data_IF_791272076017
#
_entry.id   IF_791272076017
#
_cell.length_a   1.000
_cell.length_b   1.000
_cell.length_c   1.000
_cell.angle_alpha   90.00
_cell.angle_beta   90.00
_cell.angle_gamma   90.00
#
_symmetry.space_group_name_H-M   'P 1'
#
loop_
_entity.id
_entity.type
_entity.pdbx_description
1 polymer ?
#
# COMPACT_ATOMS: atom_id res chain seq x y z
N UNK A 1 15.95 -18.66 26.35
CA UNK A 1 15.50 -19.84 26.78
C UNK A 1 14.65 -20.83 25.78
N UNK A 2 14.97 -21.53 25.11
CA UNK A 2 13.81 -22.34 24.71
C UNK A 2 13.48 -23.65 25.24
N UNK A 3 12.33 -23.65 25.91
CA UNK A 3 11.78 -24.80 26.28
C UNK A 3 11.36 -26.03 25.33
N UNK A 4 11.83 -26.80 25.63
CA UNK A 4 11.49 -28.52 25.84
C UNK A 4 10.55 -28.96 24.74
N UNK A 5 11.35 -29.84 23.71
CA UNK A 5 10.63 -30.70 22.95
C UNK A 5 10.16 -31.55 23.74
N UNK A 6 8.55 -31.62 23.67
CA UNK A 6 7.31 -32.66 24.11
C UNK A 6 7.35 -33.73 22.97
N UNK A 7 7.83 -34.97 23.66
CA UNK A 7 7.97 -36.02 22.67
C UNK A 7 6.12 -36.46 22.23
N UNK A 8 6.27 -36.36 21.39
CA UNK A 8 4.82 -36.61 20.24
C UNK A 8 4.83 -37.97 19.95
N UNK A 9 3.94 -38.88 20.98
CA UNK A 9 3.98 -39.97 21.42
C UNK A 9 3.03 -40.30 20.05
N UNK A 10 3.75 -41.17 19.16
CA UNK A 10 3.15 -41.80 18.14
C UNK A 10 1.73 -43.06 18.29
N UNK A 11 1.04 -42.69 17.47
CA UNK A 11 0.25 -43.75 16.56
C UNK A 11 -0.26 -44.51 17.15
N UNK A 12 -1.85 -44.94 17.12
CA UNK A 12 -2.90 -46.06 17.06
C UNK A 12 -3.99 -45.60 16.26
N UNK A 13 -3.99 -46.08 14.96
CA UNK A 13 -4.99 -45.60 14.17
C UNK A 13 -6.05 -46.73 14.50
N UNK A 14 -7.06 -45.99 14.72
CA UNK A 14 -8.62 -46.75 14.65
C UNK A 14 -9.05 -45.47 13.18
N UNK A 15 -9.05 -46.99 12.81
CA UNK A 15 -9.91 -47.03 10.91
C UNK A 15 -11.50 -47.21 11.38
N UNK A 16 -12.17 -46.27 11.18
CA UNK A 16 -13.13 -45.90 11.22
C UNK A 16 -13.89 -46.00 10.30
N UNK A 17 -14.74 -46.61 9.69
CA UNK A 17 -15.28 -47.21 8.70
C UNK A 17 -15.40 -46.03 7.33
N UNK A 18 -16.01 -45.73 6.25
CA UNK A 18 -16.23 -44.49 5.64
C UNK A 18 -17.98 -45.48 5.09
N UNK A 19 -18.79 -45.21 6.42
CA UNK A 19 -20.36 -45.46 5.80
C UNK A 19 -20.54 -43.86 4.78
N UNK A 20 -21.12 -44.26 3.72
CA UNK A 20 -21.34 -43.46 2.83
C UNK A 20 -22.68 -42.77 2.78
N UNK A 21 -22.43 -41.58 4.06
CA UNK A 21 -23.28 -40.24 4.15
C UNK A 21 -22.80 -39.31 2.88
N UNK A 22 -23.93 -39.63 1.61
CA UNK A 22 -23.84 -38.59 0.73
C UNK A 22 -24.27 -37.18 1.06
N UNK A 23 -23.19 -36.44 1.95
CA UNK A 23 -23.85 -34.97 2.64
C UNK A 23 -22.72 -34.33 1.58
N UNK A 24 -23.63 -33.09 1.00
CA UNK A 24 -23.25 -32.22 0.23
C UNK A 24 -21.57 -31.85 0.71
N UNK A 25 -20.72 -31.65 -0.51
CA UNK A 25 -19.41 -31.69 -0.72
C UNK A 25 -18.86 -30.30 -0.40
N UNK A 26 -19.05 -30.42 1.46
CA UNK A 26 -18.67 -29.27 2.22
C UNK A 26 -17.11 -29.49 2.75
N UNK A 27 -16.35 -28.62 2.33
CA UNK A 27 -15.01 -28.72 2.55
C UNK A 27 -15.06 -27.93 4.28
N UNK A 28 -15.06 -28.94 5.80
CA UNK A 28 -15.71 -27.60 6.75
C UNK A 28 -14.44 -27.48 6.91
N UNK A 29 -13.31 -27.46 6.72
CA UNK A 29 -11.84 -26.40 6.76
C UNK A 29 -11.98 -24.97 5.62
N UNK A 30 -12.49 -25.29 4.66
CA UNK A 30 -12.48 -24.16 4.13
C UNK A 30 -13.16 -22.66 4.70
N UNK A 31 -12.93 -21.37 4.88
CA UNK A 31 -12.43 -20.34 5.87
C UNK A 31 -12.90 -19.46 5.11
N UNK A 32 -12.84 -19.37 3.81
CA UNK A 32 -12.72 -17.97 3.07
C UNK A 32 -13.95 -18.14 2.32
N UNK A 33 -14.60 -19.21 1.92
CA UNK A 33 -16.26 -19.23 1.14
C UNK A 33 -16.98 -18.84 2.44
N UNK A 34 -17.98 -18.02 2.18
CA UNK A 34 -19.14 -17.97 3.09
C UNK A 34 -20.06 -19.20 3.12
N UNK A 35 -20.44 -19.21 4.37
CA UNK A 35 -21.44 -21.01 4.57
C UNK A 35 -22.76 -20.29 4.66
N UNK A 36 -23.87 -20.25 3.97
CA UNK A 36 -24.94 -19.32 3.82
C UNK A 36 -25.93 -19.96 4.64
N UNK A 37 -25.56 -21.77 4.73
CA UNK A 37 -26.44 -22.37 5.63
C UNK A 37 -26.27 -22.30 7.35
N UNK A 38 -25.00 -22.11 7.51
CA UNK A 38 -24.32 -21.84 8.93
C UNK A 38 -25.05 -20.84 9.68
N UNK A 39 -26.01 -21.08 10.53
CA UNK A 39 -26.65 -19.94 11.47
C UNK A 39 -25.55 -19.22 12.73
N UNK A 40 -24.36 -19.87 13.04
CA UNK A 40 -23.22 -19.64 13.57
C UNK A 40 -22.43 -18.86 13.00
N UNK A 41 -21.77 -17.88 13.58
CA UNK A 41 -20.88 -16.64 12.89
C UNK A 41 -19.57 -17.08 12.96
N UNK A 42 -18.68 -18.13 12.09
CA UNK A 42 -17.23 -18.39 12.07
C UNK A 42 -16.50 -17.49 12.15
N UNK A 43 -15.66 -17.59 13.75
CA UNK A 43 -14.31 -16.13 13.20
C UNK A 43 -13.78 -16.08 12.13
N UNK A 44 -14.10 -15.04 11.54
CA UNK A 44 -13.30 -14.89 9.89
C UNK A 44 -11.79 -15.01 9.75
N UNK A 45 -11.64 -14.49 8.60
CA UNK A 45 -9.80 -13.84 8.36
C UNK A 45 -9.84 -12.27 9.58
N UNK A 46 -8.62 -12.64 10.02
CA UNK A 46 -8.51 -11.29 10.96
C UNK A 46 -8.44 -10.10 9.91
N UNK A 47 -8.43 -9.00 10.39
CA UNK A 47 -8.23 -7.71 9.86
C UNK A 47 -7.05 -7.42 9.68
N UNK A 48 -6.45 -7.17 8.76
CA UNK A 48 -4.87 -7.28 8.25
C UNK A 48 -4.38 -6.00 8.91
N UNK A 49 -5.44 -4.48 9.48
CA UNK A 49 -5.15 -3.87 10.12
C UNK A 49 -5.91 -3.43 11.41
N UNK A 50 -5.83 -3.29 12.44
CA UNK A 50 -7.33 -3.35 13.69
C UNK A 50 -7.79 -1.65 13.77
N UNK A 51 -7.44 -1.10 13.08
CA UNK A 51 -7.79 0.79 13.11
C UNK A 51 -8.96 0.67 11.42
N UNK A 52 -10.24 1.75 12.09
CA UNK A 52 -10.58 2.06 10.86
C UNK A 52 -9.78 2.32 9.43
N UNK A 53 -11.09 2.71 8.47
CA UNK A 53 -10.19 2.75 7.14
C UNK A 53 -9.65 4.31 7.05
N UNK A 54 -10.62 5.27 7.98
CA UNK A 54 -10.40 6.74 7.84
C UNK A 54 -9.17 6.67 8.73
N UNK A 55 -8.75 6.55 9.91
CA UNK A 55 -7.78 6.17 10.43
C UNK A 55 -6.38 5.90 10.11
N UNK A 56 -6.48 5.10 9.45
CA UNK A 56 -5.42 4.32 8.23
C UNK A 56 -4.98 4.90 7.35
N UNK A 57 -5.67 5.90 6.77
CA UNK A 57 -5.61 6.86 6.03
C UNK A 57 -4.72 8.40 6.51
N UNK A 58 -5.15 8.23 7.43
CA UNK A 58 -4.48 9.56 8.48
C UNK A 58 -3.23 9.20 8.52
N UNK A 59 -2.99 8.05 9.14
CA UNK A 59 -1.81 7.79 9.44
C UNK A 59 -0.98 7.28 8.43
N UNK A 60 -1.04 6.39 7.35
CA UNK A 60 -0.65 6.85 5.77
C UNK A 60 -0.01 8.31 5.04
N UNK A 61 -0.92 8.73 5.57
CA UNK A 61 -0.98 10.37 5.37
C UNK A 61 0.56 11.45 5.50
N UNK A 62 0.29 10.59 7.07
CA UNK A 62 1.17 11.16 8.39
C UNK A 62 2.71 10.56 7.78
N UNK A 63 2.59 9.26 7.64
CA UNK A 63 3.84 8.48 7.43
C UNK A 63 4.40 9.01 6.39
N UNK A 64 3.88 9.40 5.28
CA UNK A 64 4.41 9.88 3.77
C UNK A 64 4.91 11.70 3.94
N UNK A 65 4.28 12.28 4.90
CA UNK A 65 4.18 13.86 4.64
C UNK A 65 5.81 13.37 6.11
N UNK A 66 6.03 12.57 6.81
CA UNK A 66 7.35 12.78 8.11
C UNK A 66 8.15 11.82 6.99
N UNK A 67 8.21 11.48 5.56
CA UNK A 67 9.07 10.97 5.08
C UNK A 67 9.83 12.01 3.81
N UNK A 68 9.16 12.73 3.51
CA UNK A 68 8.75 13.62 2.73
C UNK A 68 9.81 14.68 3.75
N UNK A 69 9.24 15.03 4.51
CA UNK A 69 10.12 15.99 5.79
C UNK A 69 11.53 15.50 5.65
N UNK A 70 11.48 13.93 6.56
CA UNK A 70 13.08 13.76 6.30
C UNK A 70 13.93 13.52 4.91
N UNK A 71 13.30 13.65 3.30
CA UNK A 71 13.94 13.75 2.33
C UNK A 71 13.95 14.69 1.96
N UNK A 72 14.26 16.08 2.97
CA UNK A 72 14.14 17.61 2.57
C UNK A 72 13.36 18.30 1.51
N UNK A 73 12.16 16.85 1.03
CA UNK A 73 11.49 17.45 -0.04
C UNK A 73 10.49 18.71 0.73
N UNK A 74 10.31 19.68 -0.19
CA UNK A 74 9.34 20.42 0.23
C UNK A 74 8.59 20.94 -1.04
N UNK A 75 7.01 20.71 -0.92
CA UNK A 75 6.24 21.04 -1.96
C UNK A 75 5.82 22.52 -2.21
N UNK A 76 5.76 23.04 -3.64
CA UNK A 76 5.77 24.12 -3.71
C UNK A 76 4.19 24.24 -4.51
N UNK A 77 3.50 24.81 -4.06
CA UNK A 77 2.14 24.81 -4.64
C UNK A 77 2.11 26.34 -5.34
N UNK A 78 1.77 26.29 -6.94
CA UNK A 78 1.92 27.40 -7.80
C UNK A 78 0.45 27.31 -8.45
N UNK A 79 0.11 28.62 -8.61
CA UNK A 79 -1.39 28.88 -9.86
C UNK A 79 -0.61 29.27 -10.71
N UNK A 80 -0.79 28.80 -12.35
CA UNK A 80 -0.45 29.25 -13.20
C UNK A 80 -1.62 29.40 -14.16
N UNK A 81 -1.57 30.28 -15.33
CA UNK A 81 -2.42 30.75 -16.50
C UNK A 81 -2.34 28.76 -17.04
N UNK A 82 -4.03 29.18 -16.91
CA UNK A 82 -3.92 27.68 -18.19
C UNK A 82 -3.19 27.57 -19.38
N UNK A 83 -2.70 28.44 -19.95
CA UNK A 83 -2.07 28.23 -21.32
C UNK A 83 -0.14 28.02 -20.69
N UNK A 84 0.12 29.11 -19.92
CA UNK A 84 1.06 28.49 -18.90
C UNK A 84 1.59 26.94 -18.93
N UNK A 85 0.74 26.53 -18.21
CA UNK A 85 0.33 24.96 -17.89
C UNK A 85 0.89 23.95 -19.40
N UNK A 86 -0.63 24.44 -20.36
CA UNK A 86 -0.41 24.07 -21.77
C UNK A 86 0.99 23.93 -22.14
N UNK A 87 1.83 25.14 -22.56
CA UNK A 87 2.75 25.52 -23.00
C UNK A 87 3.73 24.39 -22.05
N UNK A 88 4.01 24.79 -20.99
CA UNK A 88 4.61 23.69 -20.15
C UNK A 88 4.51 21.85 -20.49
N UNK A 89 2.92 21.67 -20.30
CA UNK A 89 2.75 19.93 -21.07
C UNK A 89 3.31 19.64 -22.16
N UNK A 90 3.00 20.66 -23.27
CA UNK A 90 3.68 20.64 -24.84
C UNK A 90 5.59 20.68 -24.60
N UNK A 91 5.83 21.28 -23.80
CA UNK A 91 7.88 21.05 -24.21
C UNK A 91 7.74 19.95 -22.81
N UNK A 92 7.15 19.66 -21.95
CA UNK A 92 7.54 18.09 -21.41
C UNK A 92 7.44 17.20 -22.22
N UNK A 93 6.48 16.39 -23.17
CA UNK A 93 5.94 15.89 -24.14
C UNK A 93 7.03 15.77 -24.88
N UNK A 94 7.65 16.86 -26.02
CA UNK A 94 8.47 17.13 -26.35
C UNK A 94 10.34 16.44 -26.07
N UNK A 95 10.24 16.73 -25.05
CA UNK A 95 11.16 16.46 -24.28
C UNK A 95 11.14 14.35 -23.80
N UNK A 96 9.66 14.55 -23.70
CA UNK A 96 9.89 13.03 -22.91
C UNK A 96 10.10 12.78 -21.29
N UNK A 97 10.01 14.14 -20.63
CA UNK A 97 9.92 14.05 -19.56
C UNK A 97 8.49 14.44 -18.63
N UNK A 98 9.05 14.48 -17.43
CA UNK A 98 7.24 14.62 -16.73
C UNK A 98 7.53 16.19 -16.55
N UNK A 99 6.38 16.76 -16.61
CA UNK A 99 6.27 18.22 -16.15
C UNK A 99 6.76 18.90 -14.95
N UNK A 100 6.75 18.25 -13.74
CA UNK A 100 7.57 18.54 -12.60
C UNK A 100 9.15 18.65 -13.21
N UNK A 101 9.79 17.54 -13.60
CA UNK A 101 11.44 17.34 -14.22
C UNK A 101 11.78 18.77 -14.49
N UNK A 102 10.66 18.90 -15.67
CA UNK A 102 11.24 20.08 -16.55
C UNK A 102 11.11 21.14 -15.97
N UNK A 103 9.89 21.81 -14.93
CA UNK A 103 9.97 22.89 -13.94
C UNK A 103 11.21 22.99 -13.43
N UNK A 104 11.55 21.80 -12.93
CA UNK A 104 12.84 21.62 -11.33
C UNK A 104 14.24 22.19 -12.67
N UNK A 105 14.31 21.50 -13.48
CA UNK A 105 15.42 21.70 -14.15
C UNK A 105 15.29 23.07 -14.76
N UNK A 106 14.37 23.83 -15.25
CA UNK A 106 14.58 25.61 -15.43
C UNK A 106 14.30 26.12 -14.18
N UNK A 107 13.52 25.92 -13.02
CA UNK A 107 14.58 26.71 -11.86
C UNK A 107 15.75 26.63 -11.61
N UNK A 108 16.42 25.38 -11.98
CA UNK A 108 18.01 25.09 -11.26
C UNK A 108 18.74 25.89 -12.45
N UNK A 109 18.54 25.62 -13.58
CA UNK A 109 19.08 26.72 -14.67
C UNK A 109 19.42 28.22 -14.70
N UNK A 110 17.91 28.48 -14.25
CA UNK A 110 17.55 30.00 -13.72
C UNK A 110 18.43 30.36 -12.14
N UNK A 111 18.20 29.51 -11.56
CA UNK A 111 19.11 29.82 -10.54
C UNK A 111 20.63 29.91 -10.11
N UNK A 112 20.92 29.12 -11.26
CA UNK A 112 22.38 28.88 -11.15
C UNK A 112 23.12 30.08 -11.95
N UNK A 113 22.24 30.63 -13.00
CA UNK A 113 22.57 32.08 -13.69
C UNK A 113 22.41 32.92 -13.14
N UNK A 114 21.21 32.99 -12.38
CA UNK A 114 21.50 34.48 -11.42
C UNK A 114 22.41 34.17 -10.54
N UNK A 115 22.81 33.13 -9.47
CA UNK A 115 23.98 33.04 -9.14
C UNK A 115 25.67 33.73 -9.25
N UNK A 116 25.44 33.23 -11.05
CA UNK A 116 27.04 33.64 -11.66
C UNK A 116 26.93 34.92 -11.46
N UNK A 117 25.49 35.91 -11.96
CA UNK A 117 25.64 36.78 -11.81
C UNK A 117 26.11 37.85 -10.60
N UNK A 118 25.45 37.16 -9.52
CA UNK A 118 25.52 37.25 -7.86
C UNK A 118 24.68 38.14 -7.92
N UNK A 119 23.42 38.09 -8.24
CA UNK A 119 22.21 38.24 -7.78
C UNK A 119 21.72 37.62 -6.54
N UNK A 120 22.19 36.46 -6.26
CA UNK A 120 21.59 35.36 -5.59
C UNK A 120 22.83 34.94 -4.40
#
# INVERSE_FOLDING_TARGET
MYYGALSIRAEAWLIVSPEVTKIMAKEQTDRTTLDLFAHERRPGRPKTNPLSRDEQLRINKRNQLKRDKVRGLKRVELKLNAEAVEALNELAESRNMSRSELIEEMLMQQLAALRSQGIV
#
